data_IF_943204404021
#
_entry.id   IF_943204404021
#
_cell.length_a   1.000
_cell.length_b   1.000
_cell.length_c   1.000
_cell.angle_alpha   90.00
_cell.angle_beta   90.00
_cell.angle_gamma   90.00
#
_symmetry.space_group_name_H-M   'P 1'
#
loop_
_entity.id
_entity.type
_entity.pdbx_description
1 polymer ?
2 polymer ?
3 polymer ?
4 water ?
#
# COMPACT_ATOMS: atom_id res chain seq x y z
N UNK A 1 -8.55 19.75 -3.90
CA UNK A 1 -9.30 18.48 -4.16
C UNK A 1 -9.75 17.89 -2.84
N UNK A 2 -10.36 16.72 -2.85
CA UNK A 2 -10.71 16.08 -1.58
C UNK A 2 -9.55 15.21 -1.09
N UNK A 3 -9.45 15.06 0.22
CA UNK A 3 -8.32 14.40 0.84
C UNK A 3 -8.75 13.35 1.86
N UNK A 4 -7.82 12.51 2.27
CA UNK A 4 -8.11 11.46 3.22
C UNK A 4 -6.95 11.27 4.16
N UNK A 5 -7.24 10.81 5.37
CA UNK A 5 -6.22 10.38 6.30
C UNK A 5 -6.57 8.98 6.71
N UNK A 6 -5.60 8.07 6.67
CA UNK A 6 -5.81 6.68 7.11
C UNK A 6 -4.73 6.26 8.11
N UNK A 7 -5.12 5.45 9.09
CA UNK A 7 -4.15 4.70 9.88
C UNK A 7 -4.40 3.20 9.69
N UNK A 8 -3.32 2.47 9.41
CA UNK A 8 -3.40 1.03 9.21
C UNK A 8 -2.54 0.37 10.26
N UNK A 9 -3.00 -0.74 10.81
CA UNK A 9 -2.19 -1.46 11.78
C UNK A 9 -2.37 -2.96 11.57
N UNK A 10 -1.31 -3.70 11.82
CA UNK A 10 -1.31 -5.17 11.66
C UNK A 10 -0.64 -5.76 12.89
N UNK A 11 -1.32 -6.69 13.55
CA UNK A 11 -0.70 -7.52 14.59
C UNK A 11 -0.72 -8.92 14.07
N UNK A 12 0.43 -9.61 14.22
CA UNK A 12 0.61 -10.96 13.74
C UNK A 12 1.22 -11.74 14.89
N UNK A 13 0.60 -12.85 15.27
CA UNK A 13 1.24 -13.77 16.21
C UNK A 13 2.37 -14.54 15.52
N UNK A 14 3.46 -14.72 16.25
CA UNK A 14 4.61 -15.46 15.75
C UNK A 14 4.82 -16.68 16.69
N UNK A 15 3.91 -17.68 16.63
CA UNK A 15 3.99 -18.75 17.64
C UNK A 15 5.34 -19.49 17.69
N UNK A 16 5.92 -19.54 18.88
CA UNK A 16 7.15 -20.26 19.10
C UNK A 16 8.37 -19.44 18.72
N UNK A 17 8.13 -18.36 18.01
CA UNK A 17 9.22 -17.51 17.51
C UNK A 17 9.16 -16.11 18.10
N UNK A 18 8.43 -15.92 19.19
CA UNK A 18 8.42 -14.63 19.89
C UNK A 18 7.01 -14.13 20.14
N UNK A 19 6.91 -12.85 20.56
CA UNK A 19 5.62 -12.22 20.82
C UNK A 19 5.10 -11.58 19.54
N UNK A 20 3.78 -11.29 19.47
CA UNK A 20 3.20 -10.70 18.29
C UNK A 20 3.85 -9.39 17.85
N UNK A 21 3.99 -9.22 16.54
CA UNK A 21 4.47 -7.97 15.98
C UNK A 21 3.34 -7.02 15.66
N UNK A 22 3.52 -5.76 16.03
CA UNK A 22 2.58 -4.72 15.72
C UNK A 22 3.26 -3.66 14.86
N UNK A 23 2.60 -3.31 13.76
CA UNK A 23 3.07 -2.25 12.88
C UNK A 23 1.90 -1.35 12.54
N UNK A 24 2.03 -0.06 12.84
CA UNK A 24 1.05 0.90 12.38
C UNK A 24 1.69 1.95 11.48
N UNK A 25 0.86 2.48 10.59
CA UNK A 25 1.32 3.36 9.54
C UNK A 25 0.21 4.40 9.39
N UNK A 26 0.58 5.64 9.09
CA UNK A 26 -0.35 6.72 8.89
C UNK A 26 -0.14 7.32 7.52
N UNK A 27 -1.24 7.56 6.81
CA UNK A 27 -1.21 8.16 5.46
C UNK A 27 -2.08 9.40 5.38
N UNK A 28 -1.64 10.38 4.59
CA UNK A 28 -2.50 11.46 4.09
C UNK A 28 -2.52 11.23 2.58
N UNK A 29 -3.66 10.85 2.02
CA UNK A 29 -3.74 10.51 0.61
C UNK A 29 -2.76 9.35 0.36
N UNK A 30 -1.90 9.43 -0.65
CA UNK A 30 -0.97 8.35 -0.99
C UNK A 30 0.43 8.60 -0.43
N UNK A 31 0.49 9.36 0.66
CA UNK A 31 1.77 9.76 1.25
C UNK A 31 1.82 9.32 2.70
N UNK A 32 2.83 8.51 3.04
CA UNK A 32 3.00 8.06 4.43
C UNK A 32 3.63 9.14 5.29
N UNK A 33 3.25 9.22 6.55
CA UNK A 33 3.81 10.28 7.39
C UNK A 33 4.29 9.83 8.77
N UNK A 34 3.77 8.72 9.26
CA UNK A 34 4.18 8.16 10.55
C UNK A 34 4.27 6.63 10.52
N UNK A 35 5.00 6.05 11.48
CA UNK A 35 5.07 4.60 11.62
C UNK A 35 5.38 4.22 13.04
N UNK A 36 4.93 3.05 13.43
CA UNK A 36 5.32 2.46 14.69
C UNK A 36 5.53 0.97 14.48
N UNK A 37 6.68 0.46 14.89
CA UNK A 37 7.01 -0.96 14.78
C UNK A 37 7.37 -1.48 16.18
N UNK A 38 6.56 -2.36 16.76
CA UNK A 38 6.88 -2.93 18.08
C UNK A 38 8.28 -3.59 18.18
N UNK A 39 8.79 -4.10 17.06
CA UNK A 39 10.08 -4.79 17.06
C UNK A 39 11.28 -3.84 17.09
N UNK A 40 11.08 -2.61 16.62
CA UNK A 40 12.13 -1.60 16.51
C UNK A 40 12.65 -1.17 17.87
N UNK A 41 13.88 -0.67 17.91
CA UNK A 41 14.55 -0.36 19.20
C UNK A 41 13.94 0.89 19.81
N UNK A 42 13.69 1.86 18.93
CA UNK A 42 13.14 3.18 19.27
C UNK A 42 11.94 3.16 20.21
N UNK A 43 10.98 2.26 19.93
CA UNK A 43 9.77 2.11 20.73
C UNK A 43 8.91 3.38 20.73
N UNK A 44 9.02 4.13 19.63
CA UNK A 44 8.32 5.42 19.45
C UNK A 44 7.58 5.57 18.10
N UNK A 45 6.52 6.37 18.06
CA UNK A 45 5.96 6.83 16.80
C UNK A 45 7.01 7.67 16.10
N UNK A 46 7.32 7.31 14.86
CA UNK A 46 8.39 7.98 14.10
C UNK A 46 7.86 8.69 12.85
N UNK A 47 8.45 9.87 12.53
CA UNK A 47 8.19 10.69 11.34
C UNK A 47 8.59 10.01 10.04
N UNK A 48 7.78 10.18 9.00
CA UNK A 48 8.07 9.56 7.71
C UNK A 48 7.81 10.50 6.55
N UNK A 49 7.54 11.76 6.87
CA UNK A 49 7.34 12.79 5.86
C UNK A 49 7.97 14.08 6.36
N UNK A 50 8.53 14.90 5.44
CA UNK A 50 9.29 16.06 5.92
C UNK A 50 8.41 16.98 6.73
N UNK A 51 7.13 17.07 6.35
CA UNK A 51 6.19 18.03 6.92
C UNK A 51 5.57 17.68 8.28
N UNK A 52 5.84 16.48 8.78
CA UNK A 52 5.37 16.08 10.12
C UNK A 52 6.45 16.35 11.18
N UNK A 53 7.69 16.45 10.72
CA UNK A 53 8.83 16.69 11.61
C UNK A 53 8.71 17.94 12.46
N UNK A 54 8.02 18.95 11.93
CA UNK A 54 7.76 20.20 12.62
C UNK A 54 6.90 20.10 13.91
N UNK A 55 6.25 18.96 14.13
CA UNK A 55 5.43 18.77 15.33
C UNK A 55 6.30 18.65 16.58
N UNK A 56 5.97 19.44 17.60
CA UNK A 56 6.71 19.46 18.85
C UNK A 56 6.75 18.13 19.58
N UNK A 57 7.66 17.98 20.57
CA UNK A 57 7.89 16.75 21.34
C UNK A 57 6.68 16.18 22.08
N UNK A 58 5.71 17.04 22.39
CA UNK A 58 4.38 16.70 22.96
C UNK A 58 3.55 15.80 22.03
N UNK A 59 3.49 16.16 20.76
CA UNK A 59 2.83 15.39 19.72
C UNK A 59 3.41 14.00 19.70
N UNK A 60 4.73 13.91 19.51
CA UNK A 60 5.44 12.63 19.48
C UNK A 60 5.27 11.75 20.72
N UNK A 61 5.08 12.40 21.87
CA UNK A 61 4.89 11.73 23.15
C UNK A 61 3.49 11.11 23.18
N UNK A 62 2.49 11.94 22.87
CA UNK A 62 1.09 11.50 22.83
C UNK A 62 0.85 10.39 21.81
N UNK A 63 1.30 10.63 20.57
CA UNK A 63 1.21 9.67 19.48
C UNK A 63 1.81 8.32 19.87
N UNK A 64 2.97 8.35 20.52
CA UNK A 64 3.64 7.15 21.03
C UNK A 64 2.79 6.43 22.06
N UNK A 65 2.29 7.20 23.03
CA UNK A 65 1.38 6.66 24.05
C UNK A 65 0.17 5.97 23.44
N UNK A 66 -0.50 6.63 22.49
CA UNK A 66 -1.71 6.06 21.86
C UNK A 66 -1.44 4.80 21.04
N UNK A 67 -0.37 4.79 20.27
CA UNK A 67 -0.04 3.63 19.43
C UNK A 67 0.51 2.41 20.23
N UNK A 68 1.30 2.68 21.28
CA UNK A 68 1.77 1.63 22.19
C UNK A 68 0.62 0.94 22.91
N UNK A 69 -0.36 1.70 23.36
CA UNK A 69 -1.49 1.13 24.08
C UNK A 69 -2.36 0.32 23.11
N UNK A 70 -2.50 0.83 21.87
CA UNK A 70 -3.18 0.07 20.84
C UNK A 70 -2.48 -1.23 20.48
N UNK A 71 -1.16 -1.21 20.38
CA UNK A 71 -0.31 -2.38 20.20
C UNK A 71 -0.60 -3.49 21.21
N UNK A 72 -0.63 -3.11 22.50
CA UNK A 72 -0.89 -4.06 23.59
C UNK A 72 -2.32 -4.54 23.65
N UNK A 73 -3.27 -3.66 23.35
CA UNK A 73 -4.68 -4.03 23.21
C UNK A 73 -4.85 -5.11 22.11
N UNK A 74 -4.18 -4.94 20.97
CA UNK A 74 -4.32 -5.90 19.85
C UNK A 74 -3.69 -7.24 20.06
N UNK A 75 -2.69 -7.27 20.96
CA UNK A 75 -2.09 -8.51 21.45
C UNK A 75 -3.09 -9.30 22.30
N UNK A 76 -3.82 -8.63 23.18
CA UNK A 76 -4.91 -9.31 23.86
C UNK A 76 -6.06 -9.63 22.91
N UNK A 77 -6.32 -8.78 21.93
CA UNK A 77 -7.35 -9.04 20.91
C UNK A 77 -7.12 -10.32 20.12
N UNK A 78 -5.85 -10.63 19.82
CA UNK A 78 -5.51 -11.91 19.19
C UNK A 78 -5.90 -13.12 20.06
N UNK A 79 -5.70 -12.99 21.38
CA UNK A 79 -6.03 -14.07 22.31
C UNK A 79 -7.52 -14.27 22.42
N UNK A 80 -8.27 -13.16 22.45
CA UNK A 80 -9.74 -13.16 22.44
C UNK A 80 -10.28 -13.84 21.18
N UNK A 81 -9.85 -13.36 20.01
CA UNK A 81 -10.17 -14.01 18.71
C UNK A 81 -9.82 -15.49 18.64
N UNK A 82 -8.66 -15.91 19.12
CA UNK A 82 -8.34 -17.38 19.21
C UNK A 82 -9.43 -18.12 19.97
N UNK A 83 -9.83 -17.56 21.11
CA UNK A 83 -10.85 -18.13 21.96
C UNK A 83 -12.20 -18.19 21.26
N UNK A 84 -12.64 -17.05 20.71
CA UNK A 84 -13.93 -17.02 19.98
C UNK A 84 -14.04 -18.12 18.96
N UNK A 85 -12.93 -18.38 18.26
CA UNK A 85 -12.92 -19.34 17.15
C UNK A 85 -12.52 -20.77 17.54
N UNK A 86 -12.09 -20.96 18.79
CA UNK A 86 -11.40 -22.19 19.26
C UNK A 86 -10.27 -22.65 18.31
N UNK A 87 -9.41 -21.70 17.97
CA UNK A 87 -8.30 -22.01 17.10
C UNK A 87 -7.12 -22.53 17.91
N UNK A 88 -6.31 -23.40 17.30
CA UNK A 88 -5.08 -23.86 17.92
C UNK A 88 -4.09 -22.70 18.12
N UNK A 89 -3.40 -22.68 19.26
CA UNK A 89 -2.29 -21.74 19.48
C UNK A 89 -1.06 -22.00 18.60
N UNK A 90 -1.04 -23.11 17.88
CA UNK A 90 0.03 -23.41 16.94
C UNK A 90 -0.05 -22.55 15.69
N UNK A 91 -1.23 -22.01 15.41
CA UNK A 91 -1.44 -21.24 14.20
C UNK A 91 -1.15 -19.79 14.41
N UNK A 92 -0.66 -19.17 13.35
CA UNK A 92 -0.32 -17.77 13.29
C UNK A 92 -1.48 -16.96 12.77
N UNK A 93 -1.81 -15.86 13.45
CA UNK A 93 -3.00 -15.09 13.13
C UNK A 93 -2.72 -13.61 13.07
N UNK A 94 -3.57 -12.90 12.32
CA UNK A 94 -3.40 -11.51 11.99
C UNK A 94 -4.70 -10.80 12.30
N UNK A 95 -4.59 -9.68 12.99
CA UNK A 95 -5.66 -8.73 13.14
C UNK A 95 -5.22 -7.45 12.46
N UNK A 96 -6.00 -6.98 11.49
CA UNK A 96 -5.71 -5.70 10.85
C UNK A 96 -6.81 -4.72 11.15
N UNK A 97 -6.41 -3.46 11.19
CA UNK A 97 -7.33 -2.41 11.54
C UNK A 97 -7.08 -1.22 10.65
N UNK A 98 -8.15 -0.55 10.26
CA UNK A 98 -8.04 0.64 9.47
C UNK A 98 -9.02 1.64 10.08
N UNK A 99 -8.58 2.89 10.20
CA UNK A 99 -9.49 3.96 10.57
C UNK A 99 -9.06 5.24 9.91
N UNK A 100 -9.97 6.20 9.78
CA UNK A 100 -9.63 7.54 9.33
C UNK A 100 -10.82 8.24 8.70
N UNK A 101 -10.55 9.36 8.04
CA UNK A 101 -11.60 10.23 7.52
C UNK A 101 -11.32 10.82 6.12
N UNK A 102 -12.39 11.21 5.43
CA UNK A 102 -12.29 11.95 4.16
C UNK A 102 -12.82 13.35 4.39
N UNK A 103 -12.18 14.32 3.76
CA UNK A 103 -12.62 15.70 3.76
C UNK A 103 -12.69 16.22 2.33
N UNK A 104 -13.55 17.22 2.08
CA UNK A 104 -13.63 17.90 0.79
C UNK A 104 -12.59 18.99 0.62
N UNK A 105 -12.58 19.65 -0.53
CA UNK A 105 -11.59 20.70 -0.81
C UNK A 105 -11.69 21.89 0.14
N UNK A 106 -12.90 22.12 0.66
CA UNK A 106 -13.13 23.15 1.65
C UNK A 106 -12.82 22.65 3.07
N UNK A 107 -12.45 21.38 3.19
CA UNK A 107 -12.01 20.81 4.46
C UNK A 107 -13.11 20.17 5.28
N UNK A 108 -14.30 20.04 4.70
CA UNK A 108 -15.43 19.44 5.43
C UNK A 108 -15.48 17.91 5.37
N UNK A 109 -16.01 17.34 6.46
CA UNK A 109 -16.12 15.92 6.68
C UNK A 109 -17.00 15.27 5.64
N UNK A 110 -16.48 14.21 5.02
CA UNK A 110 -17.18 13.50 3.96
C UNK A 110 -17.50 12.04 4.31
N UNK A 111 -16.67 11.44 5.16
CA UNK A 111 -16.80 10.01 5.45
C UNK A 111 -15.84 9.57 6.54
N UNK A 112 -16.29 8.63 7.39
CA UNK A 112 -15.46 8.09 8.45
C UNK A 112 -15.42 6.58 8.36
N UNK A 113 -14.28 5.98 8.75
CA UNK A 113 -14.12 4.53 8.72
C UNK A 113 -13.48 4.08 10.00
N UNK A 114 -13.87 2.89 10.43
CA UNK A 114 -13.23 2.22 11.53
C UNK A 114 -13.54 0.73 11.42
N UNK A 115 -12.59 -0.03 10.89
CA UNK A 115 -12.87 -1.44 10.55
C UNK A 115 -11.70 -2.39 10.79
N UNK A 116 -12.07 -3.65 11.02
CA UNK A 116 -11.15 -4.73 11.40
C UNK A 116 -11.17 -5.89 10.40
N UNK A 117 -10.04 -6.55 10.23
CA UNK A 117 -10.00 -7.82 9.52
C UNK A 117 -9.24 -8.82 10.33
N UNK A 118 -9.79 -10.04 10.41
CA UNK A 118 -9.14 -11.11 11.09
C UNK A 118 -8.67 -12.13 10.06
N UNK A 119 -7.36 -12.32 9.97
CA UNK A 119 -6.79 -13.25 9.02
C UNK A 119 -7.10 -12.91 7.57
N UNK A 120 -7.08 -11.60 7.27
CA UNK A 120 -7.32 -11.06 5.94
C UNK A 120 -8.77 -11.04 5.46
N UNK A 121 -9.72 -11.22 6.38
CA UNK A 121 -11.13 -11.22 6.03
C UNK A 121 -11.89 -10.31 6.97
N UNK A 122 -12.88 -9.60 6.45
CA UNK A 122 -13.73 -8.71 7.25
C UNK A 122 -14.14 -9.32 8.57
N UNK A 123 -13.99 -8.56 9.65
CA UNK A 123 -14.44 -8.94 10.98
C UNK A 123 -15.63 -8.07 11.45
N UNK A 124 -15.34 -6.80 11.79
CA UNK A 124 -16.39 -5.82 12.12
C UNK A 124 -16.08 -4.46 11.49
N UNK A 125 -17.09 -3.71 11.08
CA UNK A 125 -16.87 -2.41 10.43
C UNK A 125 -17.90 -1.39 10.91
N UNK A 126 -17.44 -0.19 11.23
CA UNK A 126 -18.36 0.92 11.50
C UNK A 126 -19.10 1.27 10.21
N UNK A 127 -20.43 1.31 10.30
CA UNK A 127 -21.28 1.72 9.19
C UNK A 127 -21.14 3.22 8.99
N UNK A 128 -21.43 3.69 7.77
CA UNK A 128 -21.29 5.09 7.36
C UNK A 128 -22.00 6.09 8.28
N UNK A 129 -23.12 5.67 8.87
CA UNK A 129 -23.84 6.51 9.85
C UNK A 129 -23.07 6.80 11.13
N UNK A 130 -21.97 6.06 11.32
CA UNK A 130 -21.06 6.16 12.47
C UNK A 130 -21.78 5.83 13.77
N UNK A 131 -22.87 5.08 13.64
CA UNK A 131 -23.74 4.77 14.76
C UNK A 131 -23.90 3.27 14.96
N UNK A 132 -23.59 2.47 13.95
CA UNK A 132 -23.76 1.03 14.05
C UNK A 132 -22.67 0.21 13.34
N UNK A 133 -22.65 -1.08 13.65
CA UNK A 133 -21.60 -1.98 13.20
C UNK A 133 -22.15 -3.00 12.24
N UNK A 134 -21.36 -3.37 11.24
CA UNK A 134 -21.61 -4.54 10.39
C UNK A 134 -20.67 -5.67 10.85
N UNK A 135 -21.23 -6.74 11.40
CA UNK A 135 -20.43 -7.89 11.87
C UNK A 135 -20.47 -9.04 10.88
N UNK A 136 -19.31 -9.58 10.52
CA UNK A 136 -19.20 -10.53 9.41
C UNK A 136 -19.53 -11.99 9.77
N UNK A 137 -19.48 -12.34 11.05
CA UNK A 137 -19.70 -13.73 11.48
C UNK A 137 -20.11 -13.80 12.93
N UNK A 138 -20.26 -15.01 13.46
CA UNK A 138 -20.73 -15.19 14.83
C UNK A 138 -19.77 -14.62 15.86
N UNK A 139 -18.46 -14.83 15.66
CA UNK A 139 -17.46 -14.22 16.54
C UNK A 139 -17.56 -12.68 16.58
N UNK A 140 -17.66 -12.05 15.41
CA UNK A 140 -17.83 -10.60 15.32
C UNK A 140 -19.17 -10.13 15.93
N UNK A 141 -20.22 -10.97 15.84
CA UNK A 141 -21.50 -10.67 16.50
C UNK A 141 -21.34 -10.53 18.01
N UNK A 142 -20.44 -11.31 18.61
CA UNK A 142 -20.14 -11.22 20.05
C UNK A 142 -19.45 -9.92 20.38
N UNK A 143 -18.48 -9.56 19.53
CA UNK A 143 -17.75 -8.30 19.66
C UNK A 143 -18.71 -7.14 19.49
N UNK A 144 -19.59 -7.25 18.49
CA UNK A 144 -20.57 -6.21 18.21
C UNK A 144 -21.48 -5.89 19.41
N UNK A 145 -21.95 -6.92 20.13
CA UNK A 145 -22.80 -6.71 21.30
C UNK A 145 -22.04 -6.03 22.44
N UNK A 146 -20.79 -6.43 22.66
CA UNK A 146 -19.95 -5.78 23.67
C UNK A 146 -19.71 -4.30 23.33
N UNK A 147 -19.60 -4.02 22.02
CA UNK A 147 -19.37 -2.64 21.54
C UNK A 147 -20.61 -1.75 21.56
N UNK A 148 -21.76 -2.37 21.32
CA UNK A 148 -23.06 -1.73 21.53
C UNK A 148 -23.29 -1.42 23.03
N UNK A 149 -23.01 -2.37 23.92
CA UNK A 149 -23.19 -2.16 25.37
C UNK A 149 -22.23 -1.09 25.93
N UNK A 150 -21.10 -0.92 25.26
CA UNK A 150 -20.07 0.03 25.70
C UNK A 150 -20.10 1.40 25.00
N UNK A 151 -21.03 1.59 24.06
CA UNK A 151 -21.19 2.89 23.32
C UNK A 151 -19.92 3.32 22.54
N UNK A 152 -19.24 2.33 21.98
CA UNK A 152 -17.93 2.52 21.35
C UNK A 152 -18.09 3.35 20.06
N UNK A 153 -19.16 3.04 19.31
CA UNK A 153 -19.54 3.82 18.13
C UNK A 153 -19.53 5.33 18.35
N UNK A 154 -20.01 5.77 19.52
CA UNK A 154 -20.11 7.22 19.86
C UNK A 154 -18.71 7.80 20.05
N UNK A 155 -17.83 7.02 20.62
CA UNK A 155 -16.42 7.45 20.76
C UNK A 155 -15.75 7.63 19.41
N UNK A 156 -15.96 6.67 18.51
CA UNK A 156 -15.44 6.74 17.14
C UNK A 156 -16.09 7.84 16.31
N UNK A 157 -17.41 8.02 16.36
CA UNK A 157 -18.05 9.19 15.72
C UNK A 157 -17.31 10.48 16.11
N UNK A 158 -17.14 10.67 17.42
CA UNK A 158 -16.58 11.88 17.96
C UNK A 158 -15.13 12.07 17.53
N UNK A 159 -14.37 10.99 17.44
CA UNK A 159 -13.01 11.06 16.90
C UNK A 159 -13.04 11.34 15.41
N UNK A 160 -13.86 10.63 14.64
CA UNK A 160 -13.76 10.72 13.17
C UNK A 160 -14.20 12.08 12.66
N UNK A 161 -15.20 12.65 13.33
CA UNK A 161 -15.73 13.96 12.99
C UNK A 161 -14.92 15.07 13.63
N UNK A 162 -14.20 14.74 14.70
CA UNK A 162 -13.43 15.74 15.43
C UNK A 162 -11.93 15.74 15.18
N UNK A 163 -11.20 15.05 16.04
CA UNK A 163 -9.73 14.98 15.98
C UNK A 163 -9.23 14.59 14.59
N UNK A 164 -9.92 13.66 13.93
CA UNK A 164 -9.51 13.18 12.62
C UNK A 164 -9.55 14.28 11.56
N UNK A 165 -10.65 15.02 11.47
CA UNK A 165 -10.71 16.10 10.48
C UNK A 165 -9.81 17.30 10.84
N UNK A 166 -9.75 17.66 12.11
CA UNK A 166 -8.78 18.65 12.60
C UNK A 166 -7.32 18.32 12.26
N UNK A 167 -6.90 17.07 12.53
CA UNK A 167 -5.55 16.63 12.20
C UNK A 167 -5.29 16.66 10.70
N UNK A 168 -6.16 16.02 9.92
CA UNK A 168 -6.04 16.02 8.46
C UNK A 168 -5.82 17.45 7.92
N UNK A 169 -6.66 18.37 8.37
CA UNK A 169 -6.56 19.80 8.03
C UNK A 169 -5.22 20.48 8.39
N UNK A 170 -4.73 20.21 9.59
CA UNK A 170 -3.42 20.73 10.03
C UNK A 170 -2.30 20.18 9.14
N UNK A 171 -2.27 18.86 8.93
CA UNK A 171 -1.29 18.22 8.06
C UNK A 171 -1.31 18.74 6.62
N UNK A 172 -2.52 18.96 6.09
CA UNK A 172 -2.69 19.45 4.72
C UNK A 172 -2.11 20.87 4.53
N UNK A 173 -2.20 21.69 5.57
CA UNK A 173 -1.67 23.04 5.56
C UNK A 173 -0.15 23.03 5.74
N UNK A 174 0.32 22.35 6.78
CA UNK A 174 1.75 22.21 7.07
C UNK A 174 2.54 21.55 5.95
N UNK A 175 1.93 20.56 5.30
CA UNK A 175 2.54 19.91 4.14
C UNK A 175 1.90 20.32 2.82
N UNK A 176 1.60 21.61 2.68
CA UNK A 176 0.93 22.14 1.52
C UNK A 176 1.73 21.99 0.23
N UNK A 177 3.04 22.25 0.29
CA UNK A 177 3.90 22.20 -0.90
C UNK A 177 3.98 20.82 -1.56
N UNK A 178 3.72 19.78 -0.77
CA UNK A 178 3.83 18.38 -1.21
C UNK A 178 2.46 17.71 -1.42
N UNK A 179 1.60 17.82 -0.42
CA UNK A 179 0.29 17.17 -0.46
C UNK A 179 -0.65 17.75 -1.52
N UNK A 180 -0.51 19.05 -1.75
CA UNK A 180 -1.43 19.80 -2.59
C UNK A 180 -1.04 19.70 -4.09
N UNK A 181 0.02 18.95 -4.37
CA UNK A 181 0.60 18.81 -5.72
C UNK A 181 -0.07 17.65 -6.47
N UNK A 182 -0.21 17.81 -7.78
CA UNK A 182 -0.64 16.69 -8.62
C UNK A 182 0.24 16.56 -9.85
N UNK A 183 1.22 15.65 -9.79
CA UNK A 183 2.21 15.43 -10.86
C UNK A 183 1.60 14.59 -11.99
N UNK A 184 1.34 15.21 -13.16
CA UNK A 184 0.76 14.44 -14.25
C UNK A 184 1.74 13.38 -14.76
N UNK A 185 1.23 12.30 -15.39
CA UNK A 185 2.14 11.24 -15.86
C UNK A 185 3.00 11.66 -17.06
N UNK A 186 4.29 11.34 -17.02
CA UNK A 186 5.11 11.36 -18.24
C UNK A 186 4.85 10.06 -19.01
N UNK A 187 4.29 10.19 -20.20
CA UNK A 187 3.87 9.03 -20.96
C UNK A 187 4.74 8.77 -22.18
N UNK A 188 4.98 7.49 -22.46
CA UNK A 188 5.67 7.10 -23.69
C UNK A 188 5.34 5.68 -24.05
N UNK A 189 5.56 5.37 -25.33
CA UNK A 189 5.43 4.02 -25.82
C UNK A 189 6.78 3.37 -26.13
N UNK A 190 6.87 2.07 -25.88
CA UNK A 190 8.01 1.29 -26.32
C UNK A 190 7.54 0.13 -27.23
N UNK A 191 8.48 -0.38 -28.01
CA UNK A 191 8.22 -1.40 -29.00
C UNK A 191 9.27 -2.47 -28.78
N UNK A 192 8.82 -3.71 -28.63
CA UNK A 192 9.73 -4.82 -28.41
C UNK A 192 9.37 -5.97 -29.35
N UNK A 193 10.20 -6.18 -30.39
CA UNK A 193 9.99 -7.28 -31.34
C UNK A 193 10.11 -8.63 -30.62
N UNK A 194 9.08 -9.47 -30.75
CA UNK A 194 9.02 -10.78 -30.08
C UNK A 194 9.61 -11.83 -31.03
N UNK A 195 8.87 -12.05 -32.11
CA UNK A 195 9.22 -13.02 -33.14
C UNK A 195 9.27 -12.35 -34.51
N UNK A 196 8.76 -13.04 -35.51
CA UNK A 196 8.71 -12.54 -36.88
C UNK A 196 7.39 -11.83 -37.13
N UNK A 197 6.33 -12.45 -36.63
CA UNK A 197 4.98 -11.99 -36.90
C UNK A 197 4.35 -11.30 -35.69
N UNK A 198 5.19 -10.89 -34.74
CA UNK A 198 4.71 -10.28 -33.48
C UNK A 198 5.70 -9.34 -32.79
N UNK A 199 5.12 -8.40 -32.02
CA UNK A 199 5.87 -7.45 -31.19
C UNK A 199 4.95 -6.94 -30.09
N UNK A 200 5.55 -6.60 -28.95
CA UNK A 200 4.79 -5.96 -27.88
C UNK A 200 4.91 -4.44 -27.97
N UNK A 201 3.75 -3.78 -27.98
CA UNK A 201 3.67 -2.36 -27.73
C UNK A 201 3.39 -2.15 -26.26
N UNK A 202 4.14 -1.28 -25.62
CA UNK A 202 3.93 -1.01 -24.21
C UNK A 202 3.77 0.49 -23.98
N UNK A 203 2.76 0.85 -23.20
CA UNK A 203 2.45 2.22 -22.92
C UNK A 203 2.79 2.52 -21.47
N UNK A 204 3.64 3.51 -21.27
CA UNK A 204 4.15 3.80 -19.96
C UNK A 204 3.47 5.03 -19.35
N UNK A 205 3.38 5.07 -18.02
CA UNK A 205 3.03 6.29 -17.29
C UNK A 205 3.97 6.39 -16.12
N UNK A 206 4.70 7.50 -16.04
CA UNK A 206 5.74 7.62 -15.04
C UNK A 206 5.64 8.93 -14.26
N UNK A 207 6.10 8.91 -13.02
CA UNK A 207 6.22 10.11 -12.22
C UNK A 207 4.94 10.82 -11.86
N UNK A 208 3.81 10.11 -11.82
CA UNK A 208 2.57 10.74 -11.39
C UNK A 208 2.32 10.67 -9.87
N UNK A 209 1.72 11.73 -9.33
CA UNK A 209 1.06 11.73 -8.02
C UNK A 209 -0.26 12.52 -8.15
N UNK A 210 -1.37 12.02 -7.54
CA UNK A 210 -1.55 10.80 -6.74
C UNK A 210 -1.63 9.54 -7.61
N UNK A 211 -1.64 8.38 -6.95
CA UNK A 211 -1.57 7.06 -7.58
C UNK A 211 -2.71 6.68 -8.55
N UNK A 212 -3.91 7.23 -8.37
CA UNK A 212 -5.02 6.91 -9.26
C UNK A 212 -4.73 7.36 -10.72
N UNK A 213 -5.05 6.49 -11.68
CA UNK A 213 -4.80 6.69 -13.11
C UNK A 213 -5.51 5.57 -13.87
N UNK A 214 -5.79 5.78 -15.16
CA UNK A 214 -6.35 4.75 -16.04
C UNK A 214 -5.53 4.68 -17.35
N UNK A 215 -5.17 3.47 -17.76
CA UNK A 215 -4.51 3.21 -19.05
C UNK A 215 -5.26 2.16 -19.82
N UNK A 216 -5.51 2.46 -21.09
CA UNK A 216 -6.43 1.71 -21.91
C UNK A 216 -5.86 1.61 -23.33
N UNK A 217 -6.04 0.45 -23.96
CA UNK A 217 -5.63 0.21 -25.34
C UNK A 217 -6.83 0.15 -26.25
N UNK A 218 -6.62 0.53 -27.50
CA UNK A 218 -7.63 0.42 -28.54
C UNK A 218 -6.99 -0.06 -29.84
N UNK A 219 -7.72 -0.91 -30.57
CA UNK A 219 -7.39 -1.20 -31.95
C UNK A 219 -8.35 -0.42 -32.85
N UNK A 220 -7.79 0.49 -33.64
CA UNK A 220 -8.52 1.53 -34.40
C UNK A 220 -9.93 1.90 -33.90
N UNK A 221 -9.97 2.67 -32.82
CA UNK A 221 -11.23 3.18 -32.27
C UNK A 221 -11.96 2.18 -31.39
N UNK A 222 -11.74 0.88 -31.63
CA UNK A 222 -12.39 -0.17 -30.83
C UNK A 222 -11.53 -0.55 -29.62
N UNK A 223 -12.17 -0.84 -28.50
CA UNK A 223 -11.46 -1.23 -27.29
C UNK A 223 -10.86 -2.63 -27.38
N UNK A 224 -9.74 -2.81 -26.68
CA UNK A 224 -9.03 -4.07 -26.61
C UNK A 224 -8.92 -4.46 -25.15
N UNK A 225 -10.04 -4.94 -24.61
CA UNK A 225 -10.21 -5.15 -23.17
C UNK A 225 -9.51 -6.40 -22.63
N UNK A 226 -9.39 -7.43 -23.47
CA UNK A 226 -8.90 -8.75 -22.99
C UNK A 226 -7.53 -9.20 -23.49
N UNK A 227 -6.91 -8.41 -24.38
CA UNK A 227 -5.61 -8.78 -24.95
C UNK A 227 -4.47 -7.90 -24.39
N UNK A 228 -4.88 -7.01 -23.48
CA UNK A 228 -4.01 -6.06 -22.82
C UNK A 228 -3.48 -6.63 -21.50
N UNK A 229 -2.16 -6.64 -21.34
CA UNK A 229 -1.57 -6.88 -20.03
C UNK A 229 -1.38 -5.55 -19.28
N UNK A 230 -1.95 -5.48 -18.09
CA UNK A 230 -1.94 -4.27 -17.28
C UNK A 230 -1.32 -4.66 -15.95
N UNK A 231 -0.23 -4.01 -15.57
CA UNK A 231 0.38 -4.30 -14.28
C UNK A 231 -0.21 -3.39 -13.21
N UNK A 232 0.04 -3.74 -11.95
CA UNK A 232 -0.39 -2.95 -10.80
C UNK A 232 0.37 -1.63 -10.73
N UNK A 233 -0.31 -0.59 -10.26
CA UNK A 233 0.35 0.68 -9.94
C UNK A 233 1.37 0.49 -8.82
N UNK A 234 2.61 0.85 -9.12
CA UNK A 234 3.73 0.58 -8.25
C UNK A 234 4.38 1.89 -7.86
N UNK A 235 4.97 1.97 -6.66
CA UNK A 235 5.61 3.21 -6.28
C UNK A 235 7.01 3.32 -6.87
N UNK A 236 7.36 4.50 -7.36
CA UNK A 236 8.73 4.72 -7.84
C UNK A 236 9.74 4.80 -6.69
N UNK A 237 9.24 5.08 -5.49
CA UNK A 237 10.10 5.22 -4.31
C UNK A 237 10.40 6.67 -3.93
N UNK A 238 9.97 7.62 -4.76
CA UNK A 238 10.29 9.05 -4.57
C UNK A 238 9.07 9.95 -4.30
N UNK A 239 7.94 9.31 -4.01
CA UNK A 239 6.69 10.01 -3.85
C UNK A 239 5.74 9.77 -4.99
N UNK A 240 6.26 9.31 -6.12
CA UNK A 240 5.41 9.15 -7.30
C UNK A 240 5.20 7.68 -7.66
N UNK A 241 4.40 7.48 -8.72
CA UNK A 241 3.93 6.16 -9.12
C UNK A 241 4.17 5.85 -10.61
N UNK A 242 4.06 4.58 -10.97
CA UNK A 242 4.32 4.11 -12.34
C UNK A 242 3.31 3.06 -12.71
N UNK A 243 3.05 2.91 -14.00
CA UNK A 243 2.16 1.85 -14.48
C UNK A 243 2.42 1.63 -15.95
N UNK A 244 2.17 0.43 -16.43
CA UNK A 244 2.18 0.17 -17.88
C UNK A 244 1.12 -0.82 -18.33
N UNK A 245 0.73 -0.66 -19.59
CA UNK A 245 -0.24 -1.49 -20.24
C UNK A 245 0.42 -1.88 -21.55
N UNK A 246 0.32 -3.16 -21.90
CA UNK A 246 0.94 -3.70 -23.13
C UNK A 246 -0.06 -4.53 -23.91
N UNK A 247 0.08 -4.54 -25.23
CA UNK A 247 -0.68 -5.43 -26.10
C UNK A 247 0.28 -6.10 -27.04
N UNK A 248 0.01 -7.36 -27.37
CA UNK A 248 0.80 -8.06 -28.39
C UNK A 248 0.20 -7.74 -29.75
N UNK A 249 1.07 -7.46 -30.70
CA UNK A 249 0.70 -6.89 -31.99
C UNK A 249 1.26 -7.73 -33.14
N UNK A 250 0.41 -8.04 -34.14
CA UNK A 250 0.87 -8.66 -35.38
C UNK A 250 1.83 -7.73 -36.13
N UNK A 251 2.94 -8.29 -36.60
CA UNK A 251 3.97 -7.53 -37.32
C UNK A 251 3.33 -6.70 -38.44
N UNK A 252 3.68 -5.42 -38.51
CA UNK A 252 3.17 -4.52 -39.54
C UNK A 252 1.81 -3.92 -39.20
N UNK A 253 1.31 -4.20 -38.00
CA UNK A 253 0.01 -3.68 -37.55
C UNK A 253 0.08 -2.69 -36.37
N UNK A 254 1.26 -2.11 -36.13
CA UNK A 254 1.43 -1.15 -35.02
C UNK A 254 0.59 0.12 -35.12
N UNK A 255 0.25 0.54 -36.35
CA UNK A 255 -0.44 1.81 -36.61
C UNK A 255 -1.89 1.79 -36.16
N UNK A 256 -2.48 0.60 -36.12
CA UNK A 256 -3.87 0.40 -35.71
C UNK A 256 -4.11 0.72 -34.24
N UNK A 257 -3.04 0.68 -33.45
CA UNK A 257 -3.17 0.71 -31.99
C UNK A 257 -2.94 2.10 -31.41
N UNK A 258 -3.75 2.43 -30.41
CA UNK A 258 -3.57 3.66 -29.67
C UNK A 258 -3.64 3.40 -28.18
N UNK A 259 -2.86 4.16 -27.43
CA UNK A 259 -2.90 4.07 -25.99
C UNK A 259 -3.57 5.32 -25.41
N UNK A 260 -4.34 5.14 -24.35
CA UNK A 260 -5.12 6.20 -23.76
C UNK A 260 -4.86 6.32 -22.25
N UNK A 261 -4.68 7.57 -21.78
CA UNK A 261 -4.17 7.84 -20.43
C UNK A 261 -4.98 8.93 -19.70
N UNK A 262 -5.50 8.59 -18.53
CA UNK A 262 -6.27 9.53 -17.73
C UNK A 262 -5.67 9.71 -16.33
N UNK A 263 -5.38 10.95 -15.96
CA UNK A 263 -4.89 11.28 -14.62
C UNK A 263 -5.36 12.68 -14.27
N UNK A 264 -5.63 12.93 -12.99
CA UNK A 264 -6.13 14.24 -12.54
C UNK A 264 -5.15 15.42 -12.79
N UNK A 265 -3.89 15.09 -13.06
CA UNK A 265 -2.88 16.08 -13.41
C UNK A 265 -2.96 16.47 -14.87
N UNK A 266 -3.82 15.78 -15.63
CA UNK A 266 -3.95 15.95 -17.08
C UNK A 266 -5.21 16.75 -17.44
N UNK A 267 -5.03 17.99 -17.95
CA UNK A 267 -6.16 18.81 -18.39
C UNK A 267 -7.10 18.03 -19.32
N UNK A 268 -6.52 17.19 -20.18
CA UNK A 268 -7.28 16.38 -21.13
C UNK A 268 -6.54 15.06 -21.29
N UNK A 269 -7.28 13.94 -21.50
CA UNK A 269 -6.69 12.62 -21.70
C UNK A 269 -5.73 12.55 -22.89
N UNK A 270 -4.58 11.92 -22.67
CA UNK A 270 -3.60 11.69 -23.74
C UNK A 270 -3.95 10.47 -24.58
N UNK A 271 -3.62 10.56 -25.87
CA UNK A 271 -3.64 9.43 -26.81
C UNK A 271 -2.22 9.27 -27.36
N UNK A 272 -1.71 8.02 -27.36
CA UNK A 272 -0.38 7.74 -27.91
C UNK A 272 -0.46 6.74 -29.03
N UNK A 273 0.33 6.98 -30.08
CA UNK A 273 0.41 6.08 -31.24
C UNK A 273 1.89 5.78 -31.51
N UNK A 274 2.18 4.60 -32.04
CA UNK A 274 3.54 4.18 -32.36
C UNK A 274 4.00 4.87 -33.64
N UNK B 1 -8.84 -19.79 6.81
CA UNK B 1 -8.43 -18.48 6.21
C UNK B 1 -7.48 -18.64 5.04
N UNK B 2 -7.90 -18.11 3.89
CA UNK B 2 -7.18 -18.22 2.64
C UNK B 2 -5.86 -17.41 2.66
N UNK B 3 -4.98 -17.72 1.71
CA UNK B 3 -3.69 -17.06 1.61
C UNK B 3 -3.54 -16.52 0.18
N UNK B 4 -2.73 -15.49 0.00
CA UNK B 4 -2.57 -14.95 -1.34
C UNK B 4 -1.09 -14.80 -1.65
N UNK B 5 -0.77 -15.17 -2.87
CA UNK B 5 0.59 -15.24 -3.37
C UNK B 5 1.07 -13.82 -3.69
N UNK B 6 2.31 -13.49 -3.27
CA UNK B 6 2.80 -12.17 -3.70
C UNK B 6 2.80 -11.98 -5.23
N UNK B 7 2.43 -10.77 -5.66
CA UNK B 7 2.72 -10.29 -6.99
C UNK B 7 4.04 -9.55 -6.84
N UNK B 8 4.89 -9.65 -7.86
CA UNK B 8 6.27 -9.19 -7.78
C UNK B 8 6.61 -8.32 -8.99
N UNK B 9 7.20 -7.13 -8.75
CA UNK B 9 7.70 -6.27 -9.83
C UNK B 9 9.07 -5.75 -9.46
N UNK B 10 10.08 -6.07 -10.26
CA UNK B 10 11.41 -5.47 -10.10
C UNK B 10 11.61 -4.44 -11.22
N UNK B 11 12.02 -3.23 -10.85
CA UNK B 11 12.05 -2.09 -11.76
C UNK B 11 12.98 -1.03 -11.18
N UNK B 12 13.40 -0.06 -12.00
CA UNK B 12 14.20 1.07 -11.49
C UNK B 12 13.29 2.26 -11.27
N UNK B 13 13.63 3.10 -10.29
CA UNK B 13 12.93 4.35 -10.03
C UNK B 13 12.86 5.26 -11.28
N UNK B 14 14.02 5.60 -11.85
CA UNK B 14 14.10 6.42 -13.08
C UNK B 14 14.50 5.52 -14.28
N UNK B 15 14.15 5.92 -15.52
CA UNK B 15 14.50 5.08 -16.68
C UNK B 15 16.00 4.74 -16.69
N UNK B 16 16.35 3.49 -16.99
CA UNK B 16 17.73 3.02 -16.80
C UNK B 16 18.74 3.72 -17.71
N UNK B 17 19.88 4.13 -17.13
CA UNK B 17 20.97 4.74 -17.88
C UNK B 17 22.34 4.31 -17.31
N UNK B 18 23.09 3.49 -18.07
CA UNK B 18 24.40 2.99 -17.63
C UNK B 18 25.35 4.10 -17.16
N UNK B 19 25.94 3.92 -15.98
CA UNK B 19 26.75 4.97 -15.38
C UNK B 19 25.96 6.03 -14.62
N UNK B 20 24.64 6.09 -14.82
CA UNK B 20 23.80 6.94 -13.97
C UNK B 20 23.24 6.17 -12.75
N UNK B 21 23.54 6.69 -11.56
CA UNK B 21 23.13 6.08 -10.30
C UNK B 21 21.63 6.21 -10.14
N UNK B 22 21.01 5.14 -9.68
CA UNK B 22 19.57 5.00 -9.74
C UNK B 22 19.08 4.28 -8.47
N UNK B 23 17.79 3.96 -8.43
CA UNK B 23 17.25 3.07 -7.41
C UNK B 23 16.61 1.86 -8.05
N UNK B 24 16.99 0.67 -7.57
CA UNK B 24 16.37 -0.60 -7.94
C UNK B 24 15.29 -0.91 -6.93
N UNK B 25 14.09 -1.23 -7.44
CA UNK B 25 12.91 -1.50 -6.62
C UNK B 25 12.42 -2.93 -6.80
N UNK B 26 11.88 -3.50 -5.72
CA UNK B 26 11.10 -4.70 -5.82
C UNK B 26 9.83 -4.51 -5.03
N UNK B 27 8.72 -4.49 -5.76
CA UNK B 27 7.42 -4.28 -5.19
C UNK B 27 6.70 -5.60 -5.09
N UNK B 28 6.36 -5.96 -3.86
CA UNK B 28 5.59 -7.16 -3.58
C UNK B 28 4.25 -6.70 -3.05
N UNK B 29 3.16 -7.23 -3.59
CA UNK B 29 1.82 -6.75 -3.30
C UNK B 29 0.84 -7.88 -3.42
N UNK B 30 -0.35 -7.67 -2.89
CA UNK B 30 -1.44 -8.63 -2.97
C UNK B 30 -1.26 -9.91 -2.20
N UNK B 31 -0.43 -9.88 -1.14
CA UNK B 31 -0.14 -11.10 -0.39
C UNK B 31 -0.73 -11.16 1.03
N UNK B 32 -1.03 -12.38 1.47
CA UNK B 32 -1.45 -12.71 2.79
C UNK B 32 -0.97 -14.14 3.09
N UNK B 33 -0.41 -14.38 4.30
CA UNK B 33 -0.10 -13.46 5.41
C UNK B 33 1.12 -12.54 5.17
N UNK B 34 1.38 -11.65 6.14
CA UNK B 34 2.45 -10.64 6.03
C UNK B 34 3.90 -11.20 6.17
N UNK B 35 4.05 -12.41 6.71
CA UNK B 35 5.36 -13.06 6.83
C UNK B 35 5.91 -13.22 5.41
N UNK B 36 7.02 -12.57 5.14
CA UNK B 36 7.57 -12.62 3.80
C UNK B 36 9.09 -12.41 3.88
N UNK B 37 9.81 -12.90 2.88
CA UNK B 37 11.25 -12.63 2.70
C UNK B 37 11.49 -12.03 1.34
N UNK B 38 12.13 -10.87 1.30
CA UNK B 38 12.44 -10.22 0.04
C UNK B 38 13.89 -9.75 -0.02
N UNK B 39 14.55 -10.05 -1.14
CA UNK B 39 15.94 -9.68 -1.38
C UNK B 39 16.14 -9.24 -2.81
N UNK B 40 17.01 -8.25 -2.98
CA UNK B 40 17.49 -7.85 -4.29
C UNK B 40 18.86 -8.46 -4.49
N UNK B 41 19.07 -9.03 -5.68
CA UNK B 41 20.33 -9.71 -6.04
C UNK B 41 21.15 -8.89 -7.05
N UNK B 42 22.48 -8.90 -6.88
CA UNK B 42 23.40 -8.38 -7.90
C UNK B 42 24.30 -9.53 -8.36
N UNK B 43 24.15 -9.86 -9.64
CA UNK B 43 24.76 -11.04 -10.25
C UNK B 43 24.57 -12.33 -9.46
N UNK B 44 23.32 -12.61 -9.12
CA UNK B 44 22.95 -13.86 -8.44
C UNK B 44 23.26 -13.88 -6.94
N UNK B 45 23.82 -12.78 -6.44
CA UNK B 45 24.24 -12.69 -5.05
C UNK B 45 23.53 -11.55 -4.32
N UNK B 46 23.07 -11.85 -3.10
CA UNK B 46 22.22 -11.00 -2.27
C UNK B 46 22.86 -9.66 -1.93
N UNK B 47 22.14 -8.56 -2.16
CA UNK B 47 22.63 -7.22 -1.77
C UNK B 47 22.36 -6.94 -0.29
N UNK B 48 23.31 -6.30 0.38
CA UNK B 48 23.20 -5.87 1.78
C UNK B 48 22.77 -4.41 1.85
N UNK B 49 22.36 -3.96 3.04
CA UNK B 49 21.85 -2.59 3.23
C UNK B 49 20.53 -2.27 2.48
N UNK B 50 19.88 -3.27 1.92
CA UNK B 50 18.59 -3.08 1.22
C UNK B 50 17.52 -2.56 2.20
N UNK B 51 16.78 -1.54 1.80
CA UNK B 51 15.74 -0.99 2.67
C UNK B 51 14.36 -1.41 2.22
N UNK B 52 13.35 -1.14 3.06
CA UNK B 52 11.96 -1.42 2.68
C UNK B 52 10.97 -0.49 3.39
N UNK B 53 9.86 -0.27 2.70
CA UNK B 53 8.77 0.52 3.23
C UNK B 53 8.17 -0.17 4.45
N UNK B 54 7.44 0.59 5.27
CA UNK B 54 6.74 0.04 6.43
C UNK B 54 5.53 -0.73 5.94
N UNK B 55 5.29 -1.88 6.54
CA UNK B 55 4.19 -2.71 6.15
C UNK B 55 2.85 -1.97 6.18
N UNK B 56 2.14 -2.06 5.07
CA UNK B 56 0.86 -1.42 4.91
C UNK B 56 0.02 -2.38 4.08
N UNK B 57 -1.28 -2.07 3.92
CA UNK B 57 -2.18 -2.95 3.19
C UNK B 57 -3.22 -2.21 2.39
N UNK B 58 -3.73 -2.91 1.36
CA UNK B 58 -4.79 -2.41 0.46
C UNK B 58 -6.19 -2.64 1.02
N UNK B 59 -7.20 -2.19 0.28
CA UNK B 59 -8.59 -2.24 0.70
C UNK B 59 -9.14 -3.67 0.82
N UNK B 60 -8.61 -4.57 0.01
CA UNK B 60 -8.93 -6.00 0.14
C UNK B 60 -8.13 -6.65 1.29
N UNK B 61 -7.45 -5.84 2.11
CA UNK B 61 -6.69 -6.32 3.28
C UNK B 61 -5.32 -6.95 2.94
N UNK B 62 -4.98 -7.04 1.66
CA UNK B 62 -3.74 -7.70 1.27
C UNK B 62 -2.60 -6.71 1.40
N UNK B 63 -1.42 -7.21 1.76
CA UNK B 63 -0.29 -6.37 2.12
C UNK B 63 0.55 -5.98 0.95
N UNK B 64 1.27 -4.87 1.07
CA UNK B 64 2.32 -4.51 0.10
C UNK B 64 3.58 -3.88 0.75
N UNK B 65 4.73 -4.11 0.10
CA UNK B 65 6.01 -3.60 0.55
C UNK B 65 6.87 -3.23 -0.63
N UNK B 66 7.65 -2.17 -0.47
CA UNK B 66 8.67 -1.79 -1.46
C UNK B 66 10.05 -2.05 -0.88
N UNK B 67 10.84 -2.88 -1.55
CA UNK B 67 12.23 -3.12 -1.20
C UNK B 67 13.10 -2.42 -2.21
N UNK B 68 14.06 -1.64 -1.76
CA UNK B 68 14.81 -0.81 -2.68
C UNK B 68 16.27 -0.67 -2.30
N UNK B 69 17.08 -0.30 -3.28
CA UNK B 69 18.49 0.01 -3.04
C UNK B 69 19.02 0.94 -4.10
N UNK B 70 19.91 1.84 -3.69
CA UNK B 70 20.68 2.65 -4.62
C UNK B 70 21.59 1.73 -5.45
N UNK B 71 21.69 2.02 -6.75
CA UNK B 71 22.60 1.30 -7.64
C UNK B 71 22.92 2.13 -8.90
N UNK B 72 24.01 1.78 -9.58
CA UNK B 72 24.30 2.31 -10.91
C UNK B 72 24.17 1.17 -11.94
N UNK B 73 23.16 1.25 -12.84
CA UNK B 73 23.03 0.21 -13.83
C UNK B 73 24.24 0.20 -14.74
N UNK B 74 24.64 -0.99 -15.17
CA UNK B 74 25.64 -1.14 -16.22
C UNK B 74 25.13 -2.23 -17.14
N UNK B 75 25.61 -2.23 -18.38
CA UNK B 75 25.14 -3.18 -19.37
C UNK B 75 25.41 -4.64 -19.01
N UNK B 76 26.50 -4.89 -18.28
CA UNK B 76 26.92 -6.26 -17.95
C UNK B 76 26.28 -6.79 -16.65
N UNK B 77 26.10 -5.92 -15.66
CA UNK B 77 25.50 -6.31 -14.36
C UNK B 77 24.02 -6.67 -14.41
N UNK B 78 23.73 -7.89 -13.99
CA UNK B 78 22.34 -8.37 -13.84
C UNK B 78 21.76 -8.18 -12.43
N UNK B 79 20.48 -7.80 -12.40
CA UNK B 79 19.76 -7.62 -11.17
C UNK B 79 18.50 -8.51 -11.10
N UNK B 80 18.17 -8.96 -9.90
CA UNK B 80 17.01 -9.81 -9.68
C UNK B 80 16.37 -9.51 -8.33
N UNK B 81 15.14 -9.97 -8.14
CA UNK B 81 14.49 -9.92 -6.84
C UNK B 81 14.11 -11.33 -6.40
N UNK B 82 14.47 -11.68 -5.16
CA UNK B 82 14.12 -12.98 -4.59
C UNK B 82 13.07 -12.83 -3.49
N UNK B 83 12.00 -13.60 -3.61
CA UNK B 83 10.88 -13.54 -2.69
C UNK B 83 10.59 -14.95 -2.21
N UNK B 84 10.31 -15.07 -0.90
CA UNK B 84 9.86 -16.33 -0.29
C UNK B 84 8.65 -16.08 0.60
N UNK B 85 7.68 -16.99 0.54
CA UNK B 85 6.37 -16.83 1.19
C UNK B 85 5.78 -18.21 1.39
N UNK B 86 4.93 -18.39 2.42
CA UNK B 86 4.21 -19.67 2.63
C UNK B 86 3.58 -20.24 1.36
N UNK B 87 3.00 -19.38 0.54
CA UNK B 87 2.27 -19.80 -0.63
C UNK B 87 3.20 -20.29 -1.74
N UNK B 88 4.50 -20.01 -1.62
CA UNK B 88 5.45 -20.41 -2.66
C UNK B 88 6.07 -21.77 -2.33
N UNK B 89 6.16 -22.62 -3.35
CA UNK B 89 6.73 -23.96 -3.21
C UNK B 89 8.25 -23.88 -3.19
N UNK B 90 8.80 -22.90 -3.92
CA UNK B 90 10.22 -22.55 -3.85
C UNK B 90 10.37 -21.02 -3.97
N UNK B 91 11.49 -20.47 -3.45
CA UNK B 91 11.73 -19.05 -3.60
C UNK B 91 11.54 -18.61 -5.04
N UNK B 92 11.03 -17.40 -5.22
CA UNK B 92 10.78 -16.89 -6.56
C UNK B 92 11.82 -15.85 -6.91
N UNK B 93 12.45 -16.03 -8.07
CA UNK B 93 13.41 -15.03 -8.54
C UNK B 93 12.86 -14.38 -9.78
N UNK B 94 12.68 -13.06 -9.72
CA UNK B 94 12.20 -12.27 -10.86
C UNK B 94 13.34 -11.37 -11.30
N UNK B 95 13.77 -11.56 -12.56
CA UNK B 95 14.92 -10.82 -13.08
C UNK B 95 14.54 -9.42 -13.50
N UNK B 96 15.43 -8.46 -13.20
CA UNK B 96 15.28 -7.10 -13.71
C UNK B 96 15.41 -7.04 -15.24
N UNK B 97 14.36 -6.53 -15.86
CA UNK B 97 14.27 -6.30 -17.28
C UNK B 97 14.10 -4.80 -17.43
N UNK B 98 15.13 -4.15 -17.96
CA UNK B 98 15.08 -2.73 -18.28
C UNK B 98 13.77 -2.26 -18.99
N UNK B 99 13.13 -3.16 -19.75
CA UNK B 99 11.90 -2.86 -20.51
C UNK B 99 10.62 -3.45 -19.88
N UNK B 100 10.78 -4.59 -19.17
CA UNK B 100 9.78 -5.22 -18.26
C UNK B 100 8.80 -6.27 -18.82
N UNK C 1 -3.31 12.48 13.66
CA UNK C 1 -3.52 12.25 15.11
C UNK C 1 -4.24 10.95 15.33
N UNK C 2 -3.57 10.00 15.98
CA UNK C 2 -4.10 8.67 16.26
C UNK C 2 -5.28 8.76 17.22
N UNK C 3 -6.21 7.83 17.12
CA UNK C 3 -7.37 7.78 18.02
C UNK C 3 -6.95 7.51 19.46
N UNK C 4 -7.78 7.97 20.40
CA UNK C 4 -7.51 7.78 21.85
C UNK C 4 -8.33 6.64 22.44
N UNK C 5 -8.11 5.42 22.00
CA UNK C 5 -9.12 4.38 22.24
C UNK C 5 -8.65 2.99 22.55
N UNK C 6 -8.79 2.58 23.80
CA UNK C 6 -8.59 1.18 24.12
C UNK C 6 -9.92 0.48 23.87
N UNK C 7 -9.96 -0.34 22.82
CA UNK C 7 -11.14 -1.15 22.53
C UNK C 7 -10.79 -2.63 22.38
N UNK C 8 -11.39 -3.48 23.22
CA UNK C 8 -11.22 -4.92 23.14
C UNK C 8 -12.32 -5.60 22.31
N UNK C 9 -11.94 -6.63 21.57
CA UNK C 9 -12.88 -7.50 20.84
C UNK C 9 -13.83 -8.24 21.80
#
# INVERSE_FOLDING_TARGET
GSHSMRYFSTSVSRPGRGEPRFIAVGYVDDTQFVRFDSDAASQRMEPRAPWIEQEGPEYWDEETGKVKAHSQTDRENLRIALRYYNQSEAGSHTLQMMFGCDVGSDGRFLRGYHQYAYDGKDYIALKEDLRSWTAADMAAQITKRKWEAAHVAEQQRAYLEGTCVDGLRRYLENGKETLQRTDPPKTHMTHHPISDHEATLRCWALGFYPAEITLTWQRDGEDQTQDTELVETRPAGDGTFQKWAAVVVPSGEEQRYTCHVQHEGLPKPLTLRW
MIQRTPKIQVYSRHPAENGKSNFLNCYVSGFHPSDIEVDLLKNGERIEKVEHSDLSFSKDWSFYLLYYTEFTPTEKDEYACRVNHVTLSQPKIVKWDRDM
QFKDNVILL
#
